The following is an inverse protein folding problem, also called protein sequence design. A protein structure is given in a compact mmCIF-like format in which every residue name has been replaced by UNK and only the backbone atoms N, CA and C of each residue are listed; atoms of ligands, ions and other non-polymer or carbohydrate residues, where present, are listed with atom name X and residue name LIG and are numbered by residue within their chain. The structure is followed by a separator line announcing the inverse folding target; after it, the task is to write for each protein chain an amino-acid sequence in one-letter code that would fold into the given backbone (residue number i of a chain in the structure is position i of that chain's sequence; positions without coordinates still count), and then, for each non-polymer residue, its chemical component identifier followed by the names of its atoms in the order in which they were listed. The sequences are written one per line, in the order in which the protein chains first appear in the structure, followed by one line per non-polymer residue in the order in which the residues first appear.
data_IF_287249889693
#
_entry.id   IF_287249889693
#
_cell.length_a   1.000
_cell.length_b   1.000
_cell.length_c   1.000
_cell.angle_alpha   90.00
_cell.angle_beta   90.00
_cell.angle_gamma   90.00
#
_symmetry.space_group_name_H-M   'P 1'
#
loop_
_entity.id
_entity.type
_entity.pdbx_description
1 polymer ?
#
# COMPACT_ATOMS: atom_id res chain seq x y z
N UNK A 1 0.59 -19.84 34.14
CA UNK A 1 1.23 -18.52 34.19
C UNK A 1 2.37 -18.79 32.92
N UNK A 2 1.97 -17.87 31.75
CA UNK A 2 2.83 -17.11 30.62
C UNK A 2 2.39 -15.58 30.83
N UNK A 3 2.97 -15.16 30.47
CA UNK A 3 2.45 -13.12 31.32
C UNK A 3 2.95 -12.56 29.45
N UNK A 4 1.98 -11.99 28.71
CA UNK A 4 2.30 -11.31 27.47
C UNK A 4 1.98 -9.96 27.79
N UNK A 5 3.40 -9.38 28.06
CA UNK A 5 2.57 -7.55 28.56
C UNK A 5 2.01 -7.06 27.09
N UNK A 6 1.50 -6.56 26.59
CA UNK A 6 0.88 -5.54 25.73
C UNK A 6 1.07 -4.38 25.81
N UNK A 7 2.13 -3.83 25.68
CA UNK A 7 2.64 -2.41 26.22
C UNK A 7 2.12 -1.69 24.60
N UNK A 8 1.80 -0.50 24.74
CA UNK A 8 0.92 0.22 24.24
C UNK A 8 0.20 0.67 22.98
N UNK A 9 -0.61 0.48 23.35
CA UNK A 9 -1.33 0.79 22.26
C UNK A 9 -2.85 0.99 22.47
N UNK A 10 -3.07 1.09 23.85
CA UNK A 10 -3.97 1.67 24.69
C UNK A 10 -3.80 2.64 25.42
N UNK A 11 -4.52 4.21 25.19
CA UNK A 11 -4.67 5.03 25.64
C UNK A 11 -5.00 6.11 24.99
N UNK A 12 -5.99 6.73 23.85
CA UNK A 12 -6.20 7.62 23.83
C UNK A 12 -7.46 7.89 22.23
N UNK A 13 -8.22 6.63 22.80
CA UNK A 13 -9.43 6.78 22.00
C UNK A 13 -10.79 7.17 22.75
N UNK A 14 -11.00 7.12 24.01
CA UNK A 14 -12.07 8.24 24.81
C UNK A 14 -11.45 9.05 24.84
N UNK A 15 -11.86 10.37 24.24
CA UNK A 15 -11.74 11.44 25.24
C UNK A 15 -13.49 11.59 26.00
N UNK A 16 -13.81 12.10 27.36
CA UNK A 16 -15.41 11.88 27.55
C UNK A 16 -15.40 13.41 27.50
N UNK A 17 -16.72 13.47 26.64
CA UNK A 17 -17.20 14.59 26.29
C UNK A 17 -18.11 14.64 27.29
N UNK A 18 -17.90 16.15 27.88
CA UNK A 18 -18.81 16.52 29.33
C UNK A 18 -20.26 17.28 28.60
N UNK A 19 -21.32 16.89 28.19
CA UNK A 19 -22.45 17.68 27.62
C UNK A 19 -22.89 18.60 29.10
N UNK A 20 -22.95 19.44 28.83
CA UNK A 20 -23.90 20.60 29.61
C UNK A 20 -25.15 20.94 29.04
N UNK A 21 -26.60 20.63 29.69
CA UNK A 21 -26.79 19.96 31.21
C UNK A 21 -26.43 18.57 30.58
N UNK A 22 -26.18 18.00 31.92
CA UNK A 22 -25.43 16.49 32.45
C UNK A 22 -27.11 16.05 31.64
N UNK A 23 -26.68 14.48 30.99
CA UNK A 23 -27.83 13.73 30.69
C UNK A 23 -27.89 12.82 31.70
N UNK A 24 -28.69 12.26 32.13
CA UNK A 24 -29.50 10.96 32.92
C UNK A 24 -30.27 10.20 32.28
N UNK A 25 -29.67 9.02 32.32
CA UNK A 25 -30.94 7.65 31.67
C UNK A 25 -30.69 6.86 33.02
N UNK A 26 -32.17 6.59 33.35
CA UNK A 26 -32.58 5.86 34.41
C UNK A 26 -31.65 6.13 36.09
N UNK A 27 -30.92 7.38 36.18
CA UNK A 27 -29.62 7.90 37.18
C UNK A 27 -28.62 6.72 37.18
N UNK A 28 -28.09 6.69 35.93
CA UNK A 28 -27.05 6.51 35.81
C UNK A 28 -26.52 7.51 34.66
N UNK A 29 -25.05 8.27 35.22
CA UNK A 29 -24.44 9.10 34.16
C UNK A 29 -23.89 9.03 33.10
N UNK A 30 -24.37 9.32 32.21
CA UNK A 30 -23.17 9.69 30.82
C UNK A 30 -21.96 9.72 30.89
N UNK A 31 -21.56 9.55 32.53
CA UNK A 31 -19.70 9.59 32.54
C UNK A 31 -19.68 8.30 33.45
N UNK A 32 -20.18 7.33 33.97
CA UNK A 32 -20.41 6.20 34.84
C UNK A 32 -20.55 5.06 33.87
N UNK A 33 -21.33 4.59 32.73
CA UNK A 33 -21.42 3.93 31.70
C UNK A 33 -20.97 4.21 30.21
N UNK A 34 -20.29 4.02 30.09
CA UNK A 34 -20.40 4.57 28.46
C UNK A 34 -21.50 3.73 27.86
N UNK A 35 -22.25 4.15 27.49
CA UNK A 35 -23.66 3.46 26.86
C UNK A 35 -23.67 3.70 25.46
N UNK A 36 -24.06 2.98 24.87
CA UNK A 36 -24.03 3.00 22.93
C UNK A 36 -25.15 4.29 22.82
N UNK A 37 -26.00 4.84 23.26
CA UNK A 37 -27.32 5.53 23.19
C UNK A 37 -26.49 6.68 22.08
N UNK A 38 -25.07 7.04 21.70
CA UNK A 38 -24.99 7.64 20.99
C UNK A 38 -24.05 7.17 20.17
N UNK A 39 -24.19 6.01 20.08
CA UNK A 39 -23.43 5.43 18.60
C UNK A 39 -22.26 5.23 18.73
N UNK A 40 -21.53 4.58 19.85
CA UNK A 40 -20.21 4.67 19.54
C UNK A 40 -19.92 2.71 19.83
N UNK A 41 -21.10 2.39 18.66
CA UNK A 41 -21.27 0.65 18.57
C UNK A 41 -21.04 0.75 17.04
N UNK A 42 -20.67 1.67 16.48
CA UNK A 42 -20.19 1.42 15.04
C UNK A 42 -18.85 0.62 15.33
N UNK A 43 -18.55 -0.46 14.71
CA UNK A 43 -17.82 -1.49 13.99
C UNK A 43 -17.51 -0.47 12.60
N UNK A 44 -17.02 0.61 12.15
CA UNK A 44 -17.41 0.81 11.04
C UNK A 44 -16.67 0.16 10.21
N UNK A 45 -17.51 -0.71 10.05
CA UNK A 45 -16.83 -2.24 8.94
C UNK A 45 -16.74 -1.70 7.61
N UNK A 46 -17.19 -0.77 7.31
CA UNK A 46 -16.41 0.17 6.27
C UNK A 46 -15.21 0.96 6.32
N UNK A 47 -14.78 2.09 7.24
CA UNK A 47 -13.51 2.27 7.48
C UNK A 47 -12.36 0.80 8.07
N UNK A 48 -13.16 -0.19 8.63
CA UNK A 48 -12.23 -1.16 8.58
C UNK A 48 -11.83 -2.24 7.76
N UNK A 49 -12.68 -2.03 6.08
CA UNK A 49 -12.65 -2.59 4.68
C UNK A 49 -11.85 -2.07 4.23
N UNK A 50 -12.06 -0.41 4.27
CA UNK A 50 -11.71 0.44 3.56
C UNK A 50 -10.07 0.56 3.76
N UNK A 51 -9.70 0.59 5.12
CA UNK A 51 -8.52 -0.07 5.38
C UNK A 51 -7.63 -1.04 5.02
N UNK A 52 -8.06 -2.07 4.78
CA UNK A 52 -8.44 -3.29 4.21
C UNK A 52 -7.64 -2.88 2.50
N UNK A 53 -7.23 -1.93 1.86
CA UNK A 53 -7.01 -1.21 0.54
C UNK A 53 -5.46 -1.91 1.33
N UNK A 54 -4.33 -2.77 0.77
CA UNK A 54 -3.29 -2.49 0.43
C UNK A 54 -2.97 -3.93 -0.65
N UNK A 55 -2.25 -3.50 -1.96
CA UNK A 55 -1.10 -3.58 -2.51
C UNK A 55 -0.23 -3.27 -2.34
N UNK A 56 0.93 -3.61 -1.55
CA UNK A 56 2.53 -2.41 -1.68
C UNK A 56 2.99 -3.19 -3.05
N UNK A 57 3.65 -1.62 -3.18
CA UNK A 57 4.00 -1.08 -4.72
C UNK A 57 5.57 -0.69 -4.15
N UNK A 58 6.81 -1.11 -4.86
CA UNK A 58 7.79 -0.48 -4.32
C UNK A 58 8.94 -0.96 -5.96
N UNK A 59 9.48 -0.07 -6.26
CA UNK A 59 10.24 0.25 -7.04
C UNK A 59 11.70 0.24 -7.15
N UNK A 60 12.70 -0.18 -7.05
CA UNK A 60 14.38 0.00 -7.15
C UNK A 60 14.82 0.02 -8.61
N UNK A 61 16.29 0.27 -8.07
CA UNK A 61 17.12 0.56 -9.60
C UNK A 61 18.23 0.16 -8.86
N UNK A 62 19.04 -1.06 -9.72
CA UNK A 62 20.18 -1.85 -9.33
C UNK A 62 21.39 -0.94 -9.02
N UNK A 63 21.15 0.11 -9.62
CA UNK A 63 22.75 1.02 -10.06
C UNK A 63 22.67 2.44 -9.21
N UNK A 64 23.68 2.83 -8.49
CA UNK A 64 23.40 4.40 -7.71
C UNK A 64 24.35 5.39 -8.34
N UNK A 65 24.37 4.99 -9.49
CA UNK A 65 24.87 5.92 -10.57
C UNK A 65 24.60 5.90 -11.92
N UNK A 66 24.67 6.80 -12.79
CA UNK A 66 23.98 6.33 -13.94
C UNK A 66 24.65 6.94 -15.02
N UNK A 67 25.70 5.89 -15.93
CA UNK A 67 26.44 6.49 -16.84
C UNK A 67 25.63 6.36 -18.40
N UNK A 68 26.05 6.70 -19.56
CA UNK A 68 25.08 7.37 -20.66
C UNK A 68 25.54 5.83 -21.47
N UNK A 69 25.11 5.09 -22.18
CA UNK A 69 25.13 3.56 -22.62
C UNK A 69 24.66 2.45 -22.03
N UNK A 70 24.47 2.27 -20.27
CA UNK A 70 24.71 1.90 -19.66
C UNK A 70 23.50 1.17 -19.74
N UNK A 71 23.05 -0.19 -18.95
CA UNK A 71 21.60 -0.40 -18.87
C UNK A 71 21.34 -0.41 -17.19
N UNK A 72 20.20 0.02 -17.26
CA UNK A 72 19.43 0.26 -15.81
C UNK A 72 18.40 -0.96 -16.00
N UNK A 73 18.75 -1.83 -14.58
CA UNK A 73 17.44 -2.48 -13.90
C UNK A 73 16.79 -2.39 -13.15
N UNK A 74 15.66 -1.75 -13.59
CA UNK A 74 14.51 -1.55 -12.41
C UNK A 74 13.74 -3.18 -12.23
N UNK A 75 13.77 -2.72 -10.98
CA UNK A 75 13.09 -4.03 -10.21
C UNK A 75 11.68 -3.62 -9.54
N UNK A 76 10.02 -3.96 -10.03
CA UNK A 76 9.20 -4.05 -9.46
C UNK A 76 8.50 -4.95 -8.60
N UNK A 77 8.40 -4.99 -7.11
CA UNK A 77 7.21 -5.71 -6.35
C UNK A 77 5.62 -5.16 -5.91
N UNK A 78 5.29 -6.52 -6.02
CA UNK A 78 4.09 -6.32 -5.94
C UNK A 78 3.55 -6.64 -4.42
N UNK A 79 2.94 -6.43 -3.21
CA UNK A 79 3.15 -7.41 -2.39
C UNK A 79 1.79 -7.67 -2.05
N UNK A 80 0.74 -8.64 -1.85
CA UNK A 80 -0.34 -8.89 -1.50
C UNK A 80 -0.25 -8.60 0.26
N UNK A 81 -1.02 -7.90 1.10
CA UNK A 81 -0.07 -7.70 2.19
C UNK A 81 -1.71 -7.79 3.66
N UNK A 82 -3.18 -7.77 2.60
CA UNK A 82 -4.27 -8.41 3.61
C UNK A 82 -4.82 -9.98 3.24
N UNK A 83 -4.80 -10.46 4.10
CA UNK A 83 -5.20 -11.93 4.57
C UNK A 83 -6.87 -12.20 4.25
N UNK A 84 -7.56 -11.59 3.62
CA UNK A 84 -9.41 -11.54 3.57
C UNK A 84 -9.49 -12.41 1.80
N UNK A 85 -8.77 -12.11 1.02
CA UNK A 85 -8.83 -12.26 -0.24
C UNK A 85 -7.85 -12.48 -1.28
N UNK A 86 -7.65 -13.21 -1.98
CA UNK A 86 -6.62 -12.99 -3.13
C UNK A 86 -7.26 -11.66 -4.60
N UNK A 87 -6.36 -11.13 -5.27
CA UNK A 87 -6.56 -9.79 -5.84
C UNK A 87 -6.54 -10.48 -7.11
N UNK A 88 -7.52 -9.74 -8.39
CA UNK A 88 -7.61 -10.69 -9.37
C UNK A 88 -7.61 -9.31 -10.19
N UNK A 89 -7.51 -9.68 -11.33
CA UNK A 89 -7.23 -8.71 -12.77
C UNK A 89 -6.22 -7.43 -12.54
N UNK A 90 -5.12 -8.28 -11.64
CA UNK A 90 -3.90 -7.08 -11.46
C UNK A 90 -2.76 -6.38 -12.64
N UNK A 91 -3.38 -5.09 -13.30
CA UNK A 91 -2.46 -4.51 -13.91
C UNK A 91 -1.40 -3.69 -13.22
N UNK A 92 -0.47 -3.86 -13.96
CA UNK A 92 0.83 -2.93 -13.48
C UNK A 92 1.47 -2.17 -14.67
N UNK A 93 1.60 -0.84 -14.50
CA UNK A 93 2.24 -0.11 -15.81
C UNK A 93 3.06 0.52 -15.34
N UNK A 94 4.20 1.01 -16.14
CA UNK A 94 5.60 2.13 -15.93
C UNK A 94 5.81 2.55 -16.92
N UNK A 95 6.66 3.43 -16.80
CA UNK A 95 6.55 4.36 -17.86
C UNK A 95 8.58 4.43 -18.17
N UNK A 96 8.94 4.33 -19.53
CA UNK A 96 10.26 4.32 -19.74
C UNK A 96 10.85 5.74 -19.20
N UNK A 97 11.65 6.07 -18.58
CA UNK A 97 12.06 7.40 -17.74
C UNK A 97 12.82 7.97 -19.32
N UNK A 98 12.45 9.46 -19.17
CA UNK A 98 13.31 10.20 -20.14
C UNK A 98 14.56 9.82 -20.01
N UNK A 99 14.79 9.96 -21.29
CA UNK A 99 16.95 10.07 -21.96
C UNK A 99 17.04 8.28 -21.40
N UNK A 100 16.51 7.58 -21.52
CA UNK A 100 16.66 5.79 -21.52
C UNK A 100 15.48 5.25 -22.57
N UNK A 101 15.99 4.35 -23.05
CA UNK A 101 15.10 3.07 -24.36
C UNK A 101 14.89 1.84 -23.54
N UNK A 102 13.86 1.30 -24.05
CA UNK A 102 13.02 0.05 -23.85
C UNK A 102 14.06 -0.97 -24.10
N UNK A 103 15.01 -1.83 -23.26
CA UNK A 103 15.65 -3.19 -23.88
C UNK A 103 14.58 -4.42 -23.97
N UNK A 104 14.32 -4.58 -22.13
CA UNK A 104 13.03 -5.99 -22.18
C UNK A 104 12.39 -5.80 -21.19
N UNK A 105 11.74 -6.62 -20.32
CA UNK A 105 10.95 -7.16 -19.57
C UNK A 105 10.82 -8.20 -19.25
N UNK A 106 10.32 -8.57 -17.82
CA UNK A 106 9.39 -10.05 -17.46
C UNK A 106 8.36 -10.00 -18.43
N UNK A 107 8.61 -11.50 -19.02
CA UNK A 107 6.71 -11.77 -19.47
C UNK A 107 5.71 -12.34 -18.89
N UNK A 108 4.62 -12.37 -19.36
CA UNK A 108 3.78 -11.68 -20.41
C UNK A 108 3.77 -10.29 -20.06
N UNK A 109 4.04 -9.33 -20.91
CA UNK A 109 4.18 -7.91 -20.86
C UNK A 109 3.81 -7.49 -22.79
N UNK A 110 3.16 -5.55 -22.41
CA UNK A 110 2.80 -5.55 -23.47
C UNK A 110 3.45 -3.82 -23.51
N UNK A 111 4.23 -3.72 -24.74
CA UNK A 111 4.62 -1.85 -24.92
C UNK A 111 4.31 -1.04 -25.93
N UNK A 112 3.73 -0.37 -25.80
CA UNK A 112 3.31 1.01 -26.33
C UNK A 112 4.10 1.62 -26.96
N UNK A 113 5.47 1.56 -26.98
CA UNK A 113 6.57 2.77 -26.64
C UNK A 113 7.11 3.84 -25.99
N UNK A 114 5.90 3.72 -24.77
CA UNK A 114 6.51 4.64 -23.84
C UNK A 114 6.10 4.17 -22.60
N UNK A 115 5.49 3.27 -22.53
CA UNK A 115 4.74 2.61 -21.46
C UNK A 115 4.39 0.92 -21.33
N UNK A 116 5.57 0.45 -20.57
CA UNK A 116 5.49 -1.33 -20.33
C UNK A 116 4.39 -1.90 -18.91
N UNK A 117 3.62 -2.71 -19.83
CA UNK A 117 2.39 -2.93 -18.47
C UNK A 117 2.42 -4.23 -18.40
N UNK A 118 2.39 -5.06 -17.35
CA UNK A 118 1.78 -6.39 -17.15
C UNK A 118 1.02 -6.79 -16.76
N UNK A 119 0.16 -8.14 -16.53
CA UNK A 119 -0.91 -8.37 -16.66
C UNK A 119 -0.58 -9.33 -15.65
N UNK A 120 -1.58 -9.40 -14.50
CA UNK A 120 -1.64 -10.92 -13.97
C UNK A 120 -2.83 -11.23 -13.28
N UNK A 121 -3.96 -12.69 -13.85
CA UNK A 121 -4.99 -12.85 -13.35
C UNK A 121 -5.63 -13.14 -11.97
N UNK A 122 -4.35 -13.41 -11.23
CA UNK A 122 -4.28 -13.57 -9.93
C UNK A 122 -3.72 -13.14 -9.23
N UNK A 123 -3.28 -12.86 -7.77
CA UNK A 123 -2.27 -12.78 -7.08
C UNK A 123 -2.75 -13.24 -5.54
N UNK A 124 -2.42 -14.50 -5.28
CA UNK A 124 -2.97 -15.05 -4.37
C UNK A 124 -2.51 -14.24 -2.77
N UNK A 125 -3.65 -14.75 -1.69
CA UNK A 125 -2.70 -14.48 -0.37
C UNK A 125 -1.06 -14.27 -0.25
N UNK A 126 -0.78 -13.67 0.53
CA UNK A 126 0.65 -13.26 0.69
C UNK A 126 1.89 -13.40 -0.13
N UNK A 127 0.99 -13.57 -1.71
CA UNK A 127 1.64 -13.58 -2.93
C UNK A 127 2.78 -12.28 -3.20
N UNK A 128 3.82 -12.94 -3.21
CA UNK A 128 5.01 -11.39 -4.27
C UNK A 128 4.91 -11.75 -5.52
N UNK A 129 4.62 -10.72 -6.47
CA UNK A 129 4.90 -10.67 -7.56
C UNK A 129 5.90 -9.93 -7.86
N UNK A 130 6.96 -10.25 -8.41
CA UNK A 130 8.35 -9.64 -9.14
C UNK A 130 8.05 -9.35 -10.41
N UNK A 131 8.26 -8.02 -11.21
CA UNK A 131 8.76 -8.26 -12.55
C UNK A 131 9.96 -7.31 -12.48
N UNK A 132 10.92 -7.16 -13.46
CA UNK A 132 11.95 -6.65 -13.89
C UNK A 132 11.84 -6.13 -15.39
N UNK A 133 12.12 -4.64 -15.51
CA UNK A 133 12.82 -3.76 -16.42
C UNK A 133 13.78 -3.22 -16.88
N UNK A 134 13.89 -3.16 -18.06
CA UNK A 134 15.48 -3.22 -18.12
C UNK A 134 15.60 -2.32 -19.36
N UNK A 135 15.90 -0.95 -19.30
CA UNK A 135 16.52 0.11 -20.30
C UNK A 135 17.51 0.56 -20.07
N UNK A 136 17.74 0.86 -21.32
CA UNK A 136 19.51 1.49 -21.65
C UNK A 136 19.33 3.36 -21.83
N UNK A 137 20.68 3.43 -21.22
CA UNK A 137 20.54 5.33 -21.10
C UNK A 137 20.55 5.79 -21.99
N UNK A 138 20.94 6.84 -22.77
CA UNK A 138 20.56 7.26 -23.75
C UNK A 138 22.34 7.84 -24.36
N UNK A 139 22.79 7.55 -25.02
CA UNK A 139 24.40 8.14 -25.49
C UNK A 139 24.01 9.80 -25.57
N UNK A 140 24.61 10.73 -24.80
CA UNK A 140 23.75 11.95 -24.28
C UNK A 140 23.42 12.22 -23.48
N UNK A 141 22.86 11.41 -22.48
CA UNK A 141 22.26 11.95 -21.20
C UNK A 141 23.40 12.05 -19.80
N UNK A 142 23.57 13.60 -20.06
CA UNK A 142 24.66 13.95 -19.25
C UNK A 142 23.75 14.22 -17.49
N UNK A 143 22.88 13.52 -17.21
CA UNK A 143 22.38 13.27 -15.68
C UNK A 143 21.82 14.97 -15.32
N UNK A 144 21.20 14.90 -14.25
CA UNK A 144 20.99 15.98 -13.86
C UNK A 144 22.18 16.82 -12.49
N UNK A 145 22.81 17.65 -13.49
CA UNK A 145 23.52 18.26 -12.80
C UNK A 145 23.55 19.05 -11.13
#
# INVERSE_FOLDING_TARGET
RASWRLGKYHRQTAVPVSVIPEQTCGGTSSAEIPNNTFGWGRIDAYAAFDAIQQLDLSKSVSHASIEPGQILTYTLTVTHTHGLTATQNITLTDVIPVGSSFVTATLPHSFDGTTITWTKPILALDETWLVELFVRVNEGFLGIS
#
